data_IF_655920081394
#
_entry.id   IF_655920081394
#
_cell.length_a   1.000
_cell.length_b   1.000
_cell.length_c   1.000
_cell.angle_alpha   90.00
_cell.angle_beta   90.00
_cell.angle_gamma   90.00
#
_symmetry.space_group_name_H-M   'P 1'
#
loop_
_entity.id
_entity.type
_entity.pdbx_description
1 polymer ?
#
# COMPACT_ATOMS: atom_id res chain seq x y z
N UNK A 1 -24.28 -73.15 -17.59
CA UNK A 1 -25.32 -72.31 -17.48
C UNK A 1 -25.59 -71.81 -15.95
N UNK A 2 -25.93 -70.61 -15.99
CA UNK A 2 -24.98 -69.83 -15.67
C UNK A 2 -25.26 -68.33 -14.71
N UNK A 3 -24.39 -67.53 -14.93
CA UNK A 3 -24.78 -66.16 -14.92
C UNK A 3 -23.59 -65.41 -14.10
N UNK A 4 -22.96 -64.26 -14.55
CA UNK A 4 -23.39 -63.21 -15.86
C UNK A 4 -22.72 -61.84 -15.70
N UNK A 5 -22.43 -61.29 -16.01
CA UNK A 5 -21.63 -60.30 -16.48
C UNK A 5 -22.23 -59.30 -15.92
N UNK A 6 -21.72 -58.54 -14.57
CA UNK A 6 -21.88 -57.03 -14.45
C UNK A 6 -20.40 -56.24 -14.52
N UNK A 7 -20.00 -55.88 -15.63
CA UNK A 7 -18.43 -54.93 -15.87
C UNK A 7 -19.64 -53.41 -15.08
N UNK A 8 -19.18 -52.84 -14.41
CA UNK A 8 -20.19 -51.48 -14.13
C UNK A 8 -19.30 -50.18 -14.97
N UNK A 9 -19.99 -49.65 -15.46
CA UNK A 9 -19.35 -48.24 -16.53
C UNK A 9 -18.74 -47.36 -15.33
N UNK A 10 -17.24 -47.44 -15.33
CA UNK A 10 -16.35 -46.26 -14.56
C UNK A 10 -17.32 -44.87 -14.99
N UNK A 11 -18.01 -44.51 -14.22
CA UNK A 11 -17.98 -42.81 -14.08
C UNK A 11 -16.96 -41.98 -14.88
N UNK A 12 -17.28 -41.03 -15.53
CA UNK A 12 -16.19 -40.35 -16.22
C UNK A 12 -16.07 -39.07 -14.64
N UNK A 13 -14.81 -38.28 -14.42
CA UNK A 13 -14.57 -37.55 -13.85
C UNK A 13 -15.25 -36.31 -14.52
N UNK A 14 -16.61 -35.34 -13.58
CA UNK A 14 -16.87 -34.61 -13.58
C UNK A 14 -15.63 -33.00 -14.20
N UNK A 15 -15.79 -32.88 -15.54
CA UNK A 15 -14.71 -31.67 -16.10
C UNK A 15 -15.55 -30.51 -14.83
N UNK A 16 -14.71 -30.24 -13.79
CA UNK A 16 -15.15 -28.74 -13.68
C UNK A 16 -15.16 -27.04 -14.42
N UNK A 17 -15.85 -26.72 -14.87
CA UNK A 17 -15.75 -25.96 -15.49
C UNK A 17 -14.74 -25.11 -15.32
N UNK A 18 -14.02 -24.33 -16.20
CA UNK A 18 -12.84 -23.64 -16.44
C UNK A 18 -12.93 -22.26 -16.64
N UNK A 19 -13.22 -22.38 -14.96
CA UNK A 19 -13.30 -20.59 -14.97
C UNK A 19 -11.98 -19.79 -15.82
N UNK A 20 -12.78 -18.83 -16.22
CA UNK A 20 -11.59 -17.98 -17.24
C UNK A 20 -10.78 -17.07 -15.95
N UNK A 21 -9.46 -16.89 -15.96
CA UNK A 21 -8.25 -16.08 -15.23
C UNK A 21 -9.48 -14.64 -14.72
N UNK A 22 -9.88 -14.18 -13.98
CA UNK A 22 -10.53 -12.40 -13.64
C UNK A 22 -9.03 -11.88 -14.11
N UNK A 23 -9.59 -10.98 -14.92
CA UNK A 23 -8.92 -10.17 -15.94
C UNK A 23 -9.16 -9.40 -14.56
N UNK A 24 -7.91 -9.17 -13.72
CA UNK A 24 -8.12 -7.92 -12.59
C UNK A 24 -7.45 -7.18 -13.64
N UNK A 25 -8.10 -6.11 -13.09
CA UNK A 25 -8.26 -4.60 -13.88
C UNK A 25 -6.94 -4.01 -13.87
N UNK A 26 -6.38 -3.65 -14.82
CA UNK A 26 -4.92 -3.20 -14.74
C UNK A 26 -4.27 -2.01 -14.13
N UNK A 27 -5.31 -1.22 -13.80
CA UNK A 27 -5.65 0.07 -13.17
C UNK A 27 -5.40 0.01 -11.64
N UNK A 28 -5.45 -1.04 -11.36
CA UNK A 28 -4.90 -1.36 -9.34
C UNK A 28 -3.34 -1.62 -8.93
N UNK A 29 -2.58 -2.14 -10.48
CA UNK A 29 -1.28 -1.99 -9.86
C UNK A 29 -0.97 -1.09 -9.81
N UNK A 30 0.08 -1.04 -7.97
CA UNK A 30 1.17 0.16 -7.58
C UNK A 30 2.21 0.92 -8.61
N UNK A 31 1.71 2.05 -8.52
CA UNK A 31 2.70 2.81 -9.34
C UNK A 31 4.16 3.08 -8.93
N UNK A 32 4.92 1.65 -8.53
CA UNK A 32 6.10 1.93 -8.38
C UNK A 32 6.87 1.37 -9.45
N UNK A 33 7.70 2.46 -9.69
CA UNK A 33 8.85 1.67 -10.58
C UNK A 33 9.72 0.36 -10.92
N UNK A 34 9.31 -0.50 -11.69
CA UNK A 34 9.21 -2.21 -11.62
C UNK A 34 10.36 -2.79 -11.10
N UNK A 35 11.26 -1.82 -10.60
CA UNK A 35 12.49 -2.33 -9.99
C UNK A 35 12.72 -2.35 -8.80
N UNK A 36 11.86 -1.63 -8.12
CA UNK A 36 12.10 -1.11 -6.83
C UNK A 36 11.26 -1.90 -5.30
N UNK A 37 11.52 -2.95 -4.89
CA UNK A 37 11.08 -3.42 -3.79
C UNK A 37 10.21 -2.91 -2.47
N UNK A 38 8.84 -2.85 -2.46
CA UNK A 38 7.72 -2.09 -1.73
C UNK A 38 8.21 -1.98 -0.48
N UNK A 39 9.11 -2.68 -0.07
CA UNK A 39 9.80 -2.52 1.31
C UNK A 39 10.83 -1.19 1.39
N UNK A 40 11.37 -0.96 0.39
CA UNK A 40 12.42 -0.12 0.13
C UNK A 40 11.49 1.57 -0.47
N UNK A 41 10.60 0.86 -1.35
CA UNK A 41 9.30 2.41 -1.43
C UNK A 41 8.94 2.70 -0.09
N UNK A 42 8.23 1.58 0.60
CA UNK A 42 8.12 2.59 2.02
C UNK A 42 8.74 2.66 2.92
N UNK A 43 10.51 2.59 2.58
CA UNK A 43 10.86 3.36 3.68
C UNK A 43 11.54 4.88 2.79
N UNK A 44 11.44 4.92 1.67
CA UNK A 44 11.83 5.95 1.07
C UNK A 44 10.57 6.91 1.69
N UNK A 45 9.43 6.57 1.30
CA UNK A 45 8.35 7.44 1.58
C UNK A 45 7.80 7.42 3.07
N UNK A 46 8.39 7.35 4.10
CA UNK A 46 8.46 7.70 5.50
C UNK A 46 10.06 8.50 5.65
N UNK A 47 11.04 8.47 4.90
CA UNK A 47 11.85 9.23 4.78
C UNK A 47 11.71 10.25 4.47
N UNK A 48 10.82 10.78 3.39
CA UNK A 48 10.46 11.80 2.61
C UNK A 48 9.43 12.52 3.95
N UNK A 49 8.43 11.75 4.80
CA UNK A 49 7.96 12.47 5.16
C UNK A 49 8.42 12.84 6.44
N UNK A 50 9.42 12.22 7.01
CA UNK A 50 10.61 12.49 7.97
C UNK A 50 10.85 13.72 7.53
N UNK A 51 11.61 13.93 6.70
CA UNK A 51 11.76 15.40 6.17
C UNK A 51 11.29 16.44 6.01
N UNK A 52 9.83 16.31 5.38
CA UNK A 52 8.78 17.25 5.05
C UNK A 52 8.29 17.55 6.06
N UNK A 53 7.63 16.76 7.35
CA UNK A 53 7.23 17.31 9.05
C UNK A 53 8.35 18.16 9.43
N UNK A 54 9.71 18.18 9.13
CA UNK A 54 10.54 18.77 10.08
C UNK A 54 10.80 19.81 9.41
N UNK A 55 10.90 19.71 8.09
CA UNK A 55 10.96 21.82 7.36
C UNK A 55 9.35 22.16 7.34
N UNK A 56 8.25 21.70 7.94
CA UNK A 56 7.19 22.19 7.81
C UNK A 56 6.61 22.42 9.01
N UNK A 57 7.31 21.78 10.38
CA UNK A 57 7.03 21.68 11.72
C UNK A 57 7.74 22.65 12.36
N UNK A 58 7.36 23.44 13.10
CA UNK A 58 7.36 24.58 14.01
C UNK A 58 8.80 24.01 15.18
N UNK A 59 9.28 24.32 14.70
CA UNK A 59 11.08 24.24 14.93
C UNK A 59 11.50 24.21 16.62
N UNK A 60 10.16 24.72 17.36
CA UNK A 60 10.32 24.55 18.79
C UNK A 60 9.25 23.54 19.32
N UNK A 61 8.46 23.03 18.74
CA UNK A 61 8.05 22.02 19.54
C UNK A 61 8.69 20.48 18.95
N UNK A 62 9.17 20.51 17.94
CA UNK A 62 9.65 19.00 17.13
C UNK A 62 10.68 18.71 18.25
N UNK A 63 11.58 19.51 19.20
CA UNK A 63 12.37 18.38 20.17
C UNK A 63 11.96 18.25 21.12
N UNK A 64 10.69 18.57 21.83
CA UNK A 64 10.63 17.60 22.95
C UNK A 64 9.94 16.60 23.20
N UNK A 65 9.28 16.31 22.19
CA UNK A 65 8.23 14.47 21.50
C UNK A 65 8.70 14.12 20.55
N UNK A 66 10.02 13.77 20.67
CA UNK A 66 10.75 13.16 19.33
C UNK A 66 9.73 11.79 18.99
N UNK A 67 9.66 10.98 20.41
CA UNK A 67 8.37 9.78 20.41
C UNK A 67 6.97 9.96 19.48
N UNK A 68 6.31 11.59 20.06
CA UNK A 68 5.15 11.13 19.30
C UNK A 68 5.34 11.77 17.51
N UNK A 69 6.47 12.61 17.51
CA UNK A 69 7.05 13.01 15.87
C UNK A 69 7.08 11.42 15.07
N UNK A 70 7.66 10.77 15.80
CA UNK A 70 8.18 9.39 15.01
C UNK A 70 7.05 8.33 14.50
N UNK A 71 5.49 8.82 15.99
CA UNK A 71 4.75 8.16 15.26
C UNK A 71 3.94 8.87 14.28
N UNK A 72 3.43 9.78 14.44
CA UNK A 72 3.29 10.69 13.21
C UNK A 72 3.40 10.85 12.39
N UNK A 73 4.85 11.01 11.90
CA UNK A 73 5.38 10.53 10.45
C UNK A 73 5.16 8.90 10.11
N UNK A 74 4.82 7.92 11.15
CA UNK A 74 4.99 6.61 10.79
C UNK A 74 3.54 6.42 9.90
N UNK A 75 2.80 7.37 10.82
CA UNK A 75 1.19 7.11 10.46
C UNK A 75 1.09 8.16 9.31
N UNK A 76 1.41 9.03 8.90
CA UNK A 76 1.12 9.72 8.10
C UNK A 76 2.02 8.99 6.45
N UNK A 77 2.77 8.26 6.75
CA UNK A 77 3.30 7.68 5.43
C UNK A 77 2.84 6.20 5.23
N UNK A 78 2.54 5.63 6.26
CA UNK A 78 1.45 4.78 6.14
C UNK A 78 0.16 5.31 5.31
N UNK A 79 -0.27 5.91 5.70
CA UNK A 79 -1.33 6.29 4.68
C UNK A 79 -1.45 7.10 3.34
N UNK A 80 -0.11 7.97 3.09
CA UNK A 80 0.50 8.13 2.10
C UNK A 80 0.83 7.11 1.00
N UNK A 81 1.46 6.01 1.53
CA UNK A 81 1.63 4.25 0.72
C UNK A 81 0.08 3.69 0.48
N UNK A 82 -1.17 4.12 1.48
CA UNK A 82 -2.29 3.06 0.53
C UNK A 82 -3.01 4.22 -0.40
N UNK A 83 -2.79 5.41 0.00
CA UNK A 83 -4.11 6.29 -0.81
C UNK A 83 -3.01 7.06 -2.06
N UNK A 84 -2.04 7.45 -2.11
CA UNK A 84 -1.05 8.13 -3.42
C UNK A 84 -0.34 6.74 -4.33
N UNK A 85 0.33 5.49 -3.51
CA UNK A 85 0.75 4.51 -4.05
C UNK A 85 -0.29 3.39 -4.09
N UNK A 86 -1.83 3.83 -3.76
CA UNK A 86 -2.58 2.35 -3.88
C UNK A 86 -1.59 0.73 -3.53
N UNK A 87 -1.02 1.12 -2.33
CA UNK A 87 -0.30 -0.36 -1.65
C UNK A 87 -1.82 -0.64 -0.53
N UNK A 88 -1.76 -2.29 -0.45
CA UNK A 88 -2.52 -2.76 0.36
C UNK A 88 -2.29 -2.80 2.11
N UNK A 89 -3.15 -2.25 2.71
CA UNK A 89 -2.34 -2.55 4.14
C UNK A 89 -1.81 -3.63 4.47
N UNK A 90 -2.17 -4.67 4.25
CA UNK A 90 -1.57 -6.32 4.78
C UNK A 90 0.23 -5.73 3.79
N UNK A 91 0.02 -5.04 3.06
CA UNK A 91 1.76 -5.33 2.20
C UNK A 91 2.26 -4.00 2.62
N UNK A 92 1.38 -2.86 3.27
CA UNK A 92 2.37 -1.69 4.27
C UNK A 92 2.75 -2.22 5.50
N UNK A 93 1.79 -2.97 5.95
CA UNK A 93 1.95 -3.88 7.47
C UNK A 93 3.17 -4.61 7.31
N UNK A 94 3.57 -5.53 6.70
CA UNK A 94 4.72 -6.20 6.40
C UNK A 94 6.00 -5.36 6.40
N UNK A 95 6.14 -4.67 5.17
CA UNK A 95 6.89 -3.59 5.13
C UNK A 95 7.15 -2.53 6.52
N UNK A 96 6.21 -2.07 7.04
CA UNK A 96 6.96 -1.38 8.11
C UNK A 96 6.95 -2.04 9.37
N UNK A 97 6.79 -3.53 9.35
CA UNK A 97 6.75 -4.44 10.58
C UNK A 97 5.54 -4.30 11.66
N UNK A 98 4.25 -4.70 11.12
CA UNK A 98 3.19 -4.20 11.80
C UNK A 98 2.06 -4.40 11.34
N UNK A 99 0.96 -4.92 12.36
CA UNK A 99 -0.04 -5.52 11.69
C UNK A 99 -0.79 -4.72 10.71
N UNK A 100 -1.77 -5.12 10.07
CA UNK A 100 -2.77 -4.42 9.02
C UNK A 100 -4.15 -3.55 9.65
N UNK A 101 -4.17 -3.97 11.03
CA UNK A 101 -4.93 -3.08 12.10
C UNK A 101 -4.39 -1.96 12.38
N UNK A 102 -3.25 -2.09 12.66
CA UNK A 102 -2.13 -0.48 12.46
C UNK A 102 -2.30 0.05 11.64
N UNK A 103 -2.02 -0.15 10.41
CA UNK A 103 -2.21 0.52 9.25
C UNK A 103 -3.26 1.02 9.01
N UNK A 104 -4.59 0.55 9.37
CA UNK A 104 -5.55 0.85 9.08
C UNK A 104 -6.20 1.99 10.46
N UNK A 105 -5.78 2.17 11.21
CA UNK A 105 -6.05 2.69 12.80
C UNK A 105 -4.85 4.40 12.38
N UNK A 106 -3.57 3.97 11.81
CA UNK A 106 -2.81 5.05 11.01
C UNK A 106 -3.81 5.66 9.94
N UNK A 107 -4.31 5.37 9.36
CA UNK A 107 -4.86 5.87 7.72
C UNK A 107 -6.16 6.27 8.63
N UNK A 108 -7.00 6.16 9.85
CA UNK A 108 -7.96 6.96 10.45
C UNK A 108 -7.82 8.02 11.06
N UNK A 109 -6.50 7.59 11.71
CA UNK A 109 -5.75 8.57 12.45
C UNK A 109 -5.57 9.94 11.32
N UNK A 110 -5.36 9.53 10.19
CA UNK A 110 -4.76 10.82 9.97
C UNK A 110 -5.88 11.53 8.84
N UNK A 111 -6.74 10.57 8.43
CA UNK A 111 -8.32 11.40 7.80
C UNK A 111 -8.93 12.05 8.90
N UNK A 112 -9.37 11.57 10.47
CA UNK A 112 -9.55 12.24 10.80
C UNK A 112 -9.11 13.92 11.25
N UNK A 113 -8.09 13.73 10.82
CA UNK A 113 -7.02 14.97 11.06
C UNK A 113 -6.71 16.12 9.77
N UNK A 114 -7.44 15.57 8.97
CA UNK A 114 -7.79 16.30 7.46
C UNK A 114 -8.75 17.58 7.72
N UNK A 115 -9.78 17.10 8.52
CA UNK A 115 -10.64 18.37 8.91
C UNK A 115 -9.87 19.88 9.49
N UNK A 116 -8.57 19.58 9.63
CA UNK A 116 -8.10 21.06 9.94
C UNK A 116 -7.07 21.16 7.94
N UNK A 117 -7.45 22.81 8.25
CA UNK A 117 -7.18 23.12 6.51
C UNK A 117 -5.60 23.04 6.45
N UNK A 118 -4.78 23.39 7.16
CA UNK A 118 -3.31 23.28 7.11
C UNK A 118 -3.33 21.88 7.03
N UNK A 119 -3.69 21.35 8.01
CA UNK A 119 -2.81 19.82 7.57
C UNK A 119 -3.39 19.17 6.51
N UNK A 120 -4.57 19.01 5.99
CA UNK A 120 -5.12 19.11 4.76
C UNK A 120 -4.22 19.12 3.16
N UNK A 121 -3.97 21.00 3.60
CA UNK A 121 -3.15 21.58 2.35
C UNK A 121 -1.78 20.60 2.49
N UNK A 122 -1.10 20.15 3.93
CA UNK A 122 0.07 19.68 4.12
C UNK A 122 0.23 18.26 3.16
N UNK A 123 -0.76 17.16 3.90
CA UNK A 123 -0.96 15.92 3.34
C UNK A 123 -1.27 16.25 1.85
N UNK A 124 -2.00 17.05 1.37
CA UNK A 124 -2.33 16.95 -0.25
C UNK A 124 -0.84 17.11 -1.05
N UNK A 125 0.05 18.34 -0.30
CA UNK A 125 1.32 18.74 -0.50
C UNK A 125 2.22 17.22 -0.52
N UNK A 126 2.42 16.45 0.11
CA UNK A 126 2.47 15.27 0.83
C UNK A 126 2.62 13.87 -0.53
N UNK A 127 1.02 14.03 -0.63
CA UNK A 127 0.65 13.11 -1.71
C UNK A 127 1.32 13.26 -2.89
N UNK A 128 0.96 14.33 -3.54
CA UNK A 128 1.79 15.11 -4.78
C UNK A 128 3.28 14.98 -5.16
N UNK A 129 4.08 14.94 -4.18
CA UNK A 129 5.24 14.75 -4.20
C UNK A 129 5.42 13.37 -4.35
N UNK A 130 4.83 12.27 -3.44
CA UNK A 130 5.17 10.77 -3.35
C UNK A 130 4.81 10.90 -4.76
N UNK A 131 3.80 10.71 -5.39
CA UNK A 131 3.02 10.44 -6.61
C UNK A 131 4.48 10.93 -7.73
N UNK A 132 4.96 12.32 -7.92
CA UNK A 132 5.38 12.69 -8.78
C UNK A 132 7.04 12.04 -8.60
N UNK A 133 7.67 11.38 -7.25
CA UNK A 133 8.85 10.88 -7.22
C UNK A 133 9.08 9.42 -7.63
N UNK A 134 7.64 8.79 -7.56
CA UNK A 134 7.29 7.69 -7.66
C UNK A 134 6.59 6.54 -9.22
N UNK A 135 5.96 8.33 -9.67
CA UNK A 135 5.47 8.03 -11.13
C UNK A 135 6.37 8.81 -12.25
N UNK A 136 7.72 9.31 -11.96
CA UNK A 136 8.92 9.36 -12.53
C UNK A 136 9.76 8.74 -13.18
N UNK A 137 9.51 7.29 -11.94
CA UNK A 137 10.82 6.69 -11.83
C UNK A 137 9.96 5.35 -13.17
N UNK A 138 8.50 5.38 -13.52
CA UNK A 138 8.49 4.06 -14.88
C UNK A 138 9.25 4.90 -16.37
N UNK A 139 9.52 6.46 -16.38
CA UNK A 139 9.80 7.02 -17.48
C UNK A 139 11.08 6.86 -17.69
N UNK A 140 11.79 6.24 -16.64
CA UNK A 140 13.40 5.79 -17.65
C UNK A 140 13.62 4.28 -17.76
N UNK A 141 11.93 3.72 -17.71
CA UNK A 141 12.64 1.98 -17.90
C UNK A 141 12.54 2.10 -19.70
N UNK A 142 12.21 3.03 -20.42
CA UNK A 142 11.78 2.75 -21.91
C UNK A 142 13.33 4.01 -22.77
N UNK A 143 14.62 3.16 -22.54
CA UNK A 143 15.49 3.29 -23.74
C UNK A 143 16.09 2.08 -24.27
#
# INVERSE_FOLDING_TARGET
MPFERYFAPSAPPSSRPFSPPVLVDAADSPWLPASLPLKTACRIVRQMVCELVQLFGDRVMLRRDRRRLSCHVRQIAMYVCHVALRISMSDIGEAFGRDRTTVGHACHVVEDRRDDLAFDEFISAVERIVTAVFGLSEVTAHE
#
